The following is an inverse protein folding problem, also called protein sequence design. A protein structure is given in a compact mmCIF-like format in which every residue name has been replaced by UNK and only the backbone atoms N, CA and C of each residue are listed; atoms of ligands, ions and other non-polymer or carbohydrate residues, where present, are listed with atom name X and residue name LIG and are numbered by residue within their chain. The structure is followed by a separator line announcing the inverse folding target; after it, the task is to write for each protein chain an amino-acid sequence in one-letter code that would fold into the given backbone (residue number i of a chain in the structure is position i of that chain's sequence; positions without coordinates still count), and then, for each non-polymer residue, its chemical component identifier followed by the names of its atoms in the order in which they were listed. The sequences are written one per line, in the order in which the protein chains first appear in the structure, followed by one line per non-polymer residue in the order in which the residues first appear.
data_IF_355808086409
#
_entry.id   IF_355808086409
#
_cell.length_a   1.000
_cell.length_b   1.000
_cell.length_c   1.000
_cell.angle_alpha   90.00
_cell.angle_beta   90.00
_cell.angle_gamma   90.00
#
_symmetry.space_group_name_H-M   'P 1'
#
loop_
_entity.id
_entity.type
_entity.pdbx_description
1 polymer ?
#
# COMPACT_ATOMS: atom_id res chain seq x y z
N UNK A 1 14.46 -3.69 -14.26
CA UNK A 1 13.23 -3.85 -13.66
C UNK A 1 12.88 -3.27 -13.14
N UNK A 2 11.06 -2.59 -13.19
CA UNK A 2 10.64 -1.80 -11.80
C UNK A 2 10.57 -2.50 -10.38
N UNK A 3 10.97 -2.48 -9.38
CA UNK A 3 10.46 -3.35 -7.93
C UNK A 3 9.34 -2.69 -7.38
N UNK A 4 8.05 -3.72 -7.66
CA UNK A 4 6.89 -3.00 -6.22
C UNK A 4 6.68 -3.78 -5.39
N UNK A 5 7.04 -3.45 -4.07
CA UNK A 5 7.38 -4.35 -2.66
C UNK A 5 5.51 -3.30 -2.02
N UNK A 6 4.53 -5.07 -1.75
CA UNK A 6 3.38 -4.67 -0.89
C UNK A 6 3.80 -5.15 0.25
N UNK A 7 3.70 -4.45 1.46
CA UNK A 7 3.63 -5.02 2.59
C UNK A 7 1.89 -4.34 3.36
N UNK A 8 1.21 -6.20 3.40
CA UNK A 8 0.37 -5.76 4.25
C UNK A 8 0.26 -6.71 5.54
N UNK A 9 -0.51 -6.23 6.32
CA UNK A 9 -1.22 -7.18 7.67
C UNK A 9 -2.34 -7.56 7.54
N UNK A 10 -2.71 -8.54 8.06
CA UNK A 10 -4.12 -9.13 7.67
C UNK A 10 -4.41 -10.83 8.42
N UNK A 11 -5.73 -10.16 9.31
CA UNK A 11 -5.88 -11.38 10.69
C UNK A 11 -7.15 -11.71 9.78
N UNK A 12 -7.87 -11.40 9.64
CA UNK A 12 -9.26 -12.22 8.95
C UNK A 12 -9.29 -12.61 7.30
N UNK A 13 -8.27 -12.11 6.84
CA UNK A 13 -8.05 -12.41 5.11
C UNK A 13 -8.73 -11.38 4.71
N UNK A 14 -9.17 -10.33 4.85
CA UNK A 14 -9.87 -9.22 4.02
C UNK A 14 -8.66 -8.16 3.19
N UNK A 15 -7.82 -7.52 4.17
CA UNK A 15 -6.99 -7.11 3.75
C UNK A 15 -5.81 -8.01 2.62
N UNK A 16 -5.88 -9.37 2.54
CA UNK A 16 -5.17 -10.48 2.21
C UNK A 16 -5.79 -10.06 0.80
N UNK A 17 -6.85 -10.04 0.61
CA UNK A 17 -7.39 -10.55 -0.51
C UNK A 17 -7.32 -8.82 -1.82
N UNK A 18 -7.39 -7.73 -0.39
CA UNK A 18 -7.20 -7.01 -1.46
C UNK A 18 -5.64 -6.53 -1.85
N UNK A 19 -4.70 -7.08 -0.85
CA UNK A 19 -2.99 -7.05 -1.38
C UNK A 19 -2.93 -7.43 -2.39
N UNK A 20 -3.77 -9.38 -2.75
CA UNK A 20 -3.75 -9.96 -4.04
C UNK A 20 -4.08 -8.83 -5.08
N UNK A 21 -5.17 -8.55 -4.89
CA UNK A 21 -6.07 -7.56 -6.23
C UNK A 21 -4.54 -6.46 -5.99
N UNK A 22 -4.27 -5.83 -5.56
CA UNK A 22 -3.50 -4.61 -5.97
C UNK A 22 -1.61 -5.49 -6.74
N UNK A 23 -1.52 -6.44 -6.18
CA UNK A 23 -0.05 -7.10 -6.78
C UNK A 23 -0.90 -7.38 -8.32
N UNK A 24 -2.14 -8.18 -9.03
CA UNK A 24 -2.58 -8.10 -9.94
C UNK A 24 -2.50 -7.17 -10.73
N UNK A 25 -2.56 -5.99 -10.24
CA UNK A 25 -2.93 -4.36 -11.06
C UNK A 25 -1.38 -4.20 -11.25
N UNK A 26 -0.41 -4.25 -10.11
CA UNK A 26 0.92 -4.29 -10.86
C UNK A 26 1.21 -4.58 -11.66
N UNK A 27 1.48 -6.34 -11.50
CA UNK A 27 2.06 -6.97 -12.31
C UNK A 27 1.54 -7.30 -13.93
N UNK A 28 0.75 -6.30 -14.13
CA UNK A 28 0.20 -5.86 -15.48
C UNK A 28 0.86 -5.02 -16.32
N UNK A 29 1.71 -4.14 -15.70
CA UNK A 29 2.27 -3.15 -15.95
C UNK A 29 4.07 -3.98 -16.60
N UNK A 30 4.81 -4.04 -17.99
CA UNK A 30 5.71 -4.38 -18.52
C UNK A 30 6.59 -3.56 -17.41
N UNK A 31 7.29 -4.21 -17.32
CA UNK A 31 9.06 -4.34 -16.74
C UNK A 31 8.78 -4.40 -14.96
N UNK A 32 8.08 -4.70 -14.52
CA UNK A 32 7.79 -4.60 -13.31
C UNK A 32 7.31 -6.45 -12.28
N UNK A 33 8.30 -6.09 -11.41
CA UNK A 33 8.63 -6.69 -10.48
C UNK A 33 8.17 -6.53 -9.34
N UNK A 34 6.69 -7.27 -8.37
CA UNK A 34 6.41 -7.86 -7.84
C UNK A 34 6.30 -8.51 -6.80
N UNK A 35 6.74 -8.09 -5.40
CA UNK A 35 7.13 -8.76 -4.27
C UNK A 35 5.81 -8.38 -2.80
N UNK A 36 5.38 -9.46 -2.62
CA UNK A 36 4.06 -9.45 -1.82
C UNK A 36 4.41 -10.04 -0.31
N UNK A 37 4.09 -9.38 0.53
CA UNK A 37 5.29 -9.75 2.05
C UNK A 37 3.82 -9.44 2.88
N UNK A 38 3.54 -10.45 3.88
CA UNK A 38 3.04 -10.00 5.24
C UNK A 38 3.78 -9.19 6.10
N UNK A 39 3.26 -8.55 6.90
CA UNK A 39 4.29 -7.41 8.10
C UNK A 39 5.07 -8.21 8.26
N UNK A 40 4.78 -9.03 9.03
CA UNK A 40 5.73 -10.26 10.31
C UNK A 40 6.50 -10.72 9.56
N UNK A 41 6.69 -10.51 8.24
CA UNK A 41 8.04 -11.12 7.36
C UNK A 41 8.72 -10.26 6.38
N UNK A 42 8.28 -8.88 6.76
CA UNK A 42 8.62 -7.67 6.47
C UNK A 42 9.91 -7.08 7.02
N UNK A 43 10.86 -6.75 6.19
CA UNK A 43 11.91 -6.07 7.02
C UNK A 43 12.74 -4.55 6.32
N UNK A 44 12.44 -3.54 7.29
CA UNK A 44 12.60 -2.62 6.67
C UNK A 44 13.70 -2.35 5.12
N UNK A 45 14.48 -3.43 5.30
CA UNK A 45 15.57 -3.36 4.32
C UNK A 45 14.78 -3.73 2.91
N UNK A 46 13.97 -4.59 3.03
CA UNK A 46 13.20 -4.92 1.63
C UNK A 46 12.29 -3.76 0.96
N UNK A 47 12.10 -2.30 1.92
CA UNK A 47 11.60 -1.26 1.46
C UNK A 47 12.59 -0.57 0.23
N UNK A 48 14.34 -0.40 0.86
CA UNK A 48 15.50 0.18 0.11
C UNK A 48 14.99 -0.48 -1.26
N UNK A 49 15.12 -2.02 -1.15
CA UNK A 49 15.44 -2.38 -2.65
C UNK A 49 14.42 -2.29 -4.01
N UNK A 50 13.36 -1.74 -3.55
CA UNK A 50 12.04 -1.10 -4.22
C UNK A 50 11.83 0.12 -4.58
N UNK A 51 11.01 0.41 -6.05
CA UNK A 51 11.28 1.75 -6.31
C UNK A 51 9.87 1.66 -6.23
N UNK A 52 8.95 1.42 -5.80
CA UNK A 52 7.55 1.44 -5.42
C UNK A 52 7.28 0.78 -3.93
N UNK A 53 6.38 1.49 -2.67
CA UNK A 53 5.86 0.73 -1.71
C UNK A 53 4.46 0.82 -1.44
N UNK A 54 3.73 -0.15 -1.19
CA UNK A 54 2.36 -0.27 -1.23
C UNK A 54 1.90 -0.74 0.47
N UNK A 55 1.56 0.52 1.14
CA UNK A 55 1.08 -0.57 2.82
C UNK A 55 -0.69 -0.70 2.57
N UNK A 56 -0.37 -2.02 3.22
CA UNK A 56 -2.06 -2.70 3.45
C UNK A 56 -2.28 -2.59 4.83
N UNK A 57 -3.63 -2.52 4.90
CA UNK A 57 -3.88 -2.39 6.97
C UNK A 57 -5.24 -2.72 7.20
N UNK A 58 -5.51 -3.42 7.97
CA UNK A 58 -7.15 -3.33 8.69
C UNK A 58 -7.43 -2.10 9.43
N UNK A 59 -8.53 -1.38 9.15
CA UNK A 59 -8.81 -0.64 9.98
C UNK A 59 -9.26 -0.60 11.79
N UNK A 60 -8.21 -0.27 12.02
CA UNK A 60 -8.66 -0.64 13.86
C UNK A 60 -8.41 0.91 14.30
N UNK A 61 -9.74 1.20 15.41
CA UNK A 61 -9.96 2.04 16.24
C UNK A 61 -9.80 3.47 15.25
N UNK A 62 -10.10 3.59 13.66
CA UNK A 62 -9.57 4.79 12.75
C UNK A 62 -7.85 4.88 12.37
N UNK A 63 -7.30 3.55 12.78
CA UNK A 63 -5.77 4.22 12.60
C UNK A 63 -5.74 2.53 11.67
N UNK A 64 -4.48 2.37 11.08
CA UNK A 64 -3.54 1.00 11.03
C UNK A 64 -3.30 -0.11 12.22
N UNK A 65 -3.37 -0.94 11.59
CA UNK A 65 -3.35 -2.07 13.01
C UNK A 65 -1.72 -1.66 13.46
N UNK A 66 -1.81 -2.31 14.87
CA UNK A 66 -0.41 -1.86 15.85
C UNK A 66 0.71 -2.54 15.06
N UNK A 67 0.58 -3.73 14.39
CA UNK A 67 1.97 -4.84 13.31
C UNK A 67 1.92 -3.72 12.54
N UNK A 68 1.38 -2.73 11.60
CA UNK A 68 1.96 -2.37 10.71
C UNK A 68 2.34 -0.88 11.28
N UNK A 69 2.00 -0.26 12.19
CA UNK A 69 2.31 0.98 12.90
C UNK A 69 3.84 -0.13 13.54
N UNK A 70 4.02 -0.84 13.98
CA UNK A 70 5.54 -1.20 14.72
C UNK A 70 6.50 -1.76 13.63
N UNK A 71 5.78 -1.98 12.09
CA UNK A 71 6.84 -1.91 11.14
C UNK A 71 7.29 -1.03 10.71
N UNK A 72 6.31 0.11 10.50
CA UNK A 72 6.76 1.69 9.92
C UNK A 72 7.55 2.06 11.07
N UNK A 73 7.27 2.03 12.25
CA UNK A 73 8.23 2.20 13.26
C UNK A 73 10.02 2.26 13.12
N UNK A 74 9.90 0.74 12.54
CA UNK A 74 11.39 0.26 11.98
C UNK A 74 11.79 0.76 11.46
N UNK A 75 10.83 1.27 10.38
CA UNK A 75 11.78 1.88 9.05
C UNK A 75 12.41 2.71 9.62
N UNK A 76 12.84 3.39 10.26
CA UNK A 76 13.58 4.52 10.90
C UNK A 76 15.13 4.39 10.85
N UNK A 77 15.43 2.81 10.52
CA UNK A 77 16.46 2.29 10.27
C UNK A 77 17.07 2.33 8.76
N UNK A 78 16.06 3.16 7.75
CA UNK A 78 16.08 3.54 6.49
C UNK A 78 15.99 4.81 6.60
N UNK A 79 15.87 5.28 7.20
CA UNK A 79 15.27 6.94 6.88
C UNK A 79 15.92 7.71 5.92
N UNK A 80 15.27 8.53 5.19
CA UNK A 80 16.37 9.23 4.09
C UNK A 80 16.61 8.25 2.53
N UNK A 81 16.42 6.46 3.36
CA UNK A 81 16.83 5.67 1.75
C UNK A 81 15.73 5.81 0.76
N UNK A 82 14.42 5.95 1.52
CA UNK A 82 13.33 5.66 0.72
C UNK A 82 12.46 7.14 0.02
N UNK A 83 13.15 8.15 -0.27
CA UNK A 83 13.07 9.48 -0.95
C UNK A 83 13.06 9.39 -2.24
N UNK A 84 11.85 9.83 -2.92
CA UNK A 84 11.74 9.64 -4.60
C UNK A 84 10.93 8.27 -4.56
N UNK A 85 10.64 7.49 -3.86
CA UNK A 85 10.33 6.14 -4.48
C UNK A 85 8.67 6.10 -4.29
N UNK A 86 7.95 5.92 -5.28
CA UNK A 86 6.29 5.55 -5.18
C UNK A 86 5.65 5.12 -3.97
N UNK A 87 4.84 5.62 -3.49
CA UNK A 87 3.83 4.89 -2.31
C UNK A 87 2.28 4.88 -2.60
N UNK A 88 1.70 4.18 -2.26
CA UNK A 88 0.41 3.69 -2.05
C UNK A 88 -0.30 3.40 -1.59
N UNK A 89 -1.59 3.25 -0.79
CA UNK A 89 -2.23 2.81 0.69
C UNK A 89 -3.53 2.33 0.15
N UNK A 90 -3.88 1.11 1.16
CA UNK A 90 -5.22 0.56 0.64
C UNK A 90 -5.67 -0.01 2.66
N UNK A 91 -6.87 -0.40 2.94
CA UNK A 91 -7.27 -0.94 4.07
C UNK A 91 -8.82 -1.65 3.90
N UNK A 92 -8.88 -2.62 4.60
CA UNK A 92 -10.32 -2.49 4.95
C UNK A 92 -11.02 -2.39 6.09
N UNK A 93 -12.35 -2.37 6.16
CA UNK A 93 -13.05 -1.80 7.94
C UNK A 93 -14.12 -3.21 7.94
N UNK A 94 -14.71 -3.16 8.93
CA UNK A 94 -15.62 -3.99 9.74
C UNK A 94 -16.86 -3.04 8.96
N UNK A 95 -16.78 -1.91 9.01
CA UNK A 95 -18.59 -1.23 8.28
C UNK A 95 -17.72 0.04 7.56
N UNK A 96 -18.97 0.65 7.16
CA UNK A 96 -18.85 1.97 6.88
C UNK A 96 -18.36 2.66 7.85
N UNK A 97 -18.02 4.19 7.49
CA UNK A 97 -17.76 5.24 8.05
C UNK A 97 -16.78 4.95 9.88
N UNK A 98 -15.80 3.67 9.72
CA UNK A 98 -15.58 3.37 10.57
C UNK A 98 -14.24 3.78 10.44
N UNK A 99 -13.64 4.83 9.98
CA UNK A 99 -12.01 5.32 9.72
C UNK A 99 -11.30 4.63 8.85
N UNK A 100 -11.70 4.50 7.74
CA UNK A 100 -10.94 3.71 6.95
C UNK A 100 -10.00 4.63 5.78
N UNK A 101 -10.98 5.97 5.46
CA UNK A 101 -10.05 7.34 4.73
C UNK A 101 -8.77 7.44 6.11
N UNK A 102 -9.26 7.22 7.20
CA UNK A 102 -7.96 8.41 8.24
C UNK A 102 -7.09 6.95 8.05
N UNK A 103 -7.26 5.63 8.50
CA UNK A 103 -6.47 4.77 8.18
C UNK A 103 -5.41 4.76 6.89
N UNK A 104 -6.07 4.89 5.51
CA UNK A 104 -5.56 5.29 4.75
C UNK A 104 -4.29 6.06 4.55
N UNK A 105 -4.76 7.54 4.97
CA UNK A 105 -4.21 9.03 5.38
C UNK A 105 -2.83 8.55 6.19
N UNK A 106 -3.13 7.87 7.18
CA UNK A 106 -2.30 7.41 8.33
C UNK A 106 -0.55 6.68 8.04
N UNK A 107 -1.05 5.81 6.63
CA UNK A 107 -0.04 5.22 6.19
C UNK A 107 0.65 6.15 5.01
N UNK A 108 0.13 6.87 4.10
CA UNK A 108 0.23 7.76 3.41
C UNK A 108 1.53 9.04 4.18
N UNK A 109 0.75 9.66 4.97
CA UNK A 109 1.84 10.39 6.20
C UNK A 109 3.31 9.81 6.37
N UNK A 110 3.03 8.73 6.53
CA UNK A 110 4.16 7.54 6.92
C UNK A 110 4.81 7.93 5.90
N UNK A 111 4.51 7.64 4.55
CA UNK A 111 5.46 7.51 3.48
C UNK A 111 5.99 9.04 3.12
N UNK A 112 5.01 10.41 3.47
CA UNK A 112 5.61 11.26 3.02
C UNK A 112 6.74 11.71 4.18
N UNK A 113 6.65 11.75 5.43
CA UNK A 113 7.98 11.74 5.87
C UNK A 113 8.72 11.13 5.80
N UNK A 114 9.00 9.72 4.76
CA UNK A 114 10.40 9.49 4.20
C UNK A 114 10.83 10.09 2.36
N UNK A 115 9.96 11.25 2.48
CA UNK A 115 9.91 12.14 1.09
C UNK A 115 9.67 11.17 -0.23
N UNK A 116 8.60 10.04 0.01
CA UNK A 116 8.18 9.73 -1.20
C UNK A 116 7.36 10.12 -1.87
N UNK A 117 6.65 9.96 -2.97
CA UNK A 117 6.40 10.26 -3.81
C UNK A 117 4.92 9.63 -4.12
N UNK A 118 3.45 10.59 -3.66
CA UNK A 118 2.08 9.55 -3.74
C UNK A 118 1.24 10.20 -4.63
N UNK A 119 0.44 9.60 -5.48
CA UNK A 119 -0.09 9.96 -6.29
C UNK A 119 -2.13 9.67 -5.89
N UNK A 120 -2.39 11.07 -5.54
CA UNK A 120 -4.09 10.53 -5.69
C UNK A 120 -4.22 10.13 -6.67
N UNK A 121 -6.13 10.21 -6.48
CA UNK A 121 -7.29 9.52 -7.58
C UNK A 121 -8.23 10.38 -7.72
N UNK A 122 -8.30 10.98 -8.46
CA UNK A 122 -9.30 12.08 -9.18
C UNK A 122 -11.18 11.87 -8.85
N UNK A 123 -11.32 10.66 -9.11
CA UNK A 123 -12.30 10.42 -9.80
C UNK A 123 -13.38 9.77 -8.13
N UNK A 124 -12.90 8.80 -7.59
CA UNK A 124 -13.09 8.23 -6.49
C UNK A 124 -11.98 7.34 -5.70
N UNK A 125 -12.54 7.16 -4.15
CA UNK A 125 -11.02 6.90 -3.72
C UNK A 125 -9.76 7.44 -3.49
N UNK A 126 -9.84 8.52 -3.44
CA UNK A 126 -8.98 9.65 -3.36
C UNK A 126 -7.18 9.16 -3.00
N UNK A 127 -7.62 9.20 -1.73
CA UNK A 127 -6.60 8.26 -0.69
C UNK A 127 -5.39 7.27 -1.29
N UNK A 128 -6.69 5.83 -1.75
CA UNK A 128 -6.64 4.77 -1.95
C UNK A 128 -7.61 4.00 -1.76
N UNK A 129 -7.35 2.41 -2.38
CA UNK A 129 -8.64 1.60 -2.11
C UNK A 129 -9.21 1.70 -0.71
N UNK A 130 -10.67 1.28 -0.51
CA UNK A 130 -11.38 0.80 0.80
C UNK A 130 -12.26 -0.30 0.53
N UNK A 131 -12.20 -1.33 1.85
CA UNK A 131 -13.38 -2.74 1.44
C UNK A 131 -13.75 -2.20 2.99
N UNK A 132 -15.18 -2.65 2.69
CA UNK A 132 -15.83 -3.41 3.63
C UNK A 132 -16.00 -4.63 3.75
N UNK A 133 -15.36 -5.20 5.27
CA UNK A 133 -15.07 -6.47 5.16
C UNK A 133 -14.41 -7.39 4.03
N UNK A 134 -15.01 -8.73 3.55
CA UNK A 134 -14.39 -8.73 2.24
C UNK A 134 -14.52 -8.21 0.91
N UNK A 135 -13.56 -7.51 0.00
CA UNK A 135 -13.76 -6.80 -0.82
C UNK A 135 -14.44 -7.60 -2.18
N UNK A 136 -15.54 -6.50 -2.50
CA UNK A 136 -16.76 -6.64 -3.15
C UNK A 136 -15.94 -6.56 -4.74
N UNK A 137 -16.46 -6.80 -6.66
CA UNK A 137 -16.09 -7.00 -7.37
C UNK A 137 -15.24 -5.59 -7.65
N UNK A 138 -15.74 -4.59 -7.24
CA UNK A 138 -15.29 -3.09 -7.39
C UNK A 138 -14.40 -2.42 -6.29
N UNK A 139 -14.11 -3.16 -5.54
CA UNK A 139 -13.05 -2.84 -4.64
C UNK A 139 -11.92 -3.55 -5.01
N UNK A 140 -12.03 -4.69 -5.45
CA UNK A 140 -10.73 -5.43 -6.14
C UNK A 140 -10.59 -4.63 -7.76
N UNK A 141 -11.20 -3.99 -8.30
CA UNK A 141 -11.23 -3.20 -8.96
C UNK A 141 -10.33 -2.22 -9.08
N UNK A 142 -10.55 -1.45 -8.18
CA UNK A 142 -9.97 0.34 -7.43
C UNK A 142 -8.81 -0.88 -7.04
N UNK A 143 -8.42 -2.32 -6.28
CA UNK A 143 -7.27 -2.51 -5.54
C UNK A 143 -6.32 -2.61 -6.96
N UNK A 144 -6.49 -3.08 -8.37
CA UNK A 144 -6.00 -3.69 -9.03
C UNK A 144 -5.34 -2.26 -9.66
N UNK A 145 -6.25 -1.05 -9.60
CA UNK A 145 -6.44 0.30 -10.22
C UNK A 145 -5.03 0.45 -9.53
N UNK A 146 -4.94 0.63 -8.00
CA UNK A 146 -3.64 1.39 -7.70
C UNK A 146 -2.36 0.80 -7.59
N UNK A 147 -2.61 -0.82 -8.03
CA UNK A 147 -1.19 -1.14 -8.24
C UNK A 147 -0.89 -1.29 -9.65
N UNK A 148 -1.65 -0.91 -10.46
CA UNK A 148 -1.36 -0.70 -11.56
C UNK A 148 -0.97 0.91 -11.83
N UNK A 149 -1.24 1.85 -11.40
CA UNK A 149 -1.30 3.42 -11.11
C UNK A 149 -0.03 3.23 -10.93
N UNK A 150 0.42 2.89 -9.39
CA UNK A 150 1.72 2.73 -8.59
C UNK A 150 3.13 2.62 -9.22
N UNK A 151 2.90 1.09 -10.23
CA UNK A 151 3.79 0.40 -11.04
C UNK A 151 3.76 1.74 -12.60
N UNK A 152 3.03 2.39 -13.09
CA UNK A 152 2.97 2.98 -14.23
C UNK A 152 4.20 4.51 -13.64
N UNK A 153 3.47 4.80 -12.42
CA UNK A 153 4.62 5.95 -11.82
C UNK A 153 5.82 5.62 -11.43
N UNK A 154 6.29 4.81 -10.95
CA UNK A 154 7.37 4.37 -10.98
C UNK A 154 8.24 4.01 -11.92
N UNK A 155 8.01 3.31 -13.19
CA UNK A 155 8.55 3.01 -14.16
C UNK A 155 8.52 4.40 -14.66
N UNK A 156 7.72 5.37 -14.96
CA UNK A 156 8.20 6.58 -15.19
C UNK A 156 9.06 7.58 -14.81
N UNK A 157 9.21 7.40 -13.37
CA UNK A 157 10.55 8.22 -12.40
C UNK A 157 11.58 7.04 -12.62
N UNK A 158 11.49 5.94 -12.84
CA UNK A 158 13.00 5.30 -13.29
C UNK A 158 13.40 5.84 -13.98
N UNK A 159 13.10 6.57 -15.50
CA UNK A 159 13.70 6.67 -16.54
C UNK A 159 13.66 5.38 -17.58
#
# INVERSE_FOLDING_TARGET
MTRVTIVYDSRTGNTEKMALAVADGARKVKGTEVVLLKVDKAKPKDLTEADAIIFGSPTYYGNMSGKMKSFIDRTNSVHGKLKGKVGGAFTSSGDTACGAETTVLSMLEAMLIHGMVVQGRYDNKHYGPTAVESPNPKEKASCKELGERVARLAVALKG
#
